data_IF_633720670897
#
_entry.id   IF_633720670897
#
_cell.length_a   1.000
_cell.length_b   1.000
_cell.length_c   1.000
_cell.angle_alpha   90.00
_cell.angle_beta   90.00
_cell.angle_gamma   90.00
#
_symmetry.space_group_name_H-M   'P 1'
#
loop_
_entity.id
_entity.type
_entity.pdbx_description
1 polymer ?
#
# COMPACT_ATOMS: atom_id res chain seq x y z
N UNK A 1 10.68 -1.40 28.77
CA UNK A 1 10.71 -1.41 30.15
C UNK A 1 12.26 -0.46 29.94
N UNK A 2 13.47 -1.28 29.30
CA UNK A 2 14.81 -0.34 29.23
C UNK A 2 14.49 0.86 28.77
N UNK A 3 14.04 0.95 27.61
CA UNK A 3 13.57 2.45 26.83
C UNK A 3 12.91 3.09 27.71
N UNK A 4 11.99 3.02 28.38
CA UNK A 4 11.33 3.50 28.82
C UNK A 4 11.77 4.07 30.22
N UNK A 5 12.57 3.48 31.19
CA UNK A 5 13.48 3.70 32.29
C UNK A 5 14.39 5.00 32.05
N UNK A 6 15.35 4.21 30.67
CA UNK A 6 16.30 5.40 30.44
C UNK A 6 15.75 6.57 29.80
N UNK A 7 14.63 6.82 28.98
CA UNK A 7 14.44 8.15 28.17
C UNK A 7 13.70 9.35 29.49
N UNK A 8 13.58 8.75 30.74
CA UNK A 8 12.82 9.26 31.75
C UNK A 8 13.81 10.14 32.57
N UNK A 9 15.29 9.48 32.40
CA UNK A 9 16.66 10.47 33.05
C UNK A 9 17.30 11.24 32.15
N UNK A 10 17.77 12.30 32.97
CA UNK A 10 18.67 13.13 32.13
C UNK A 10 19.95 12.37 31.88
N UNK A 11 20.15 12.51 30.37
CA UNK A 11 21.46 12.27 30.09
C UNK A 11 22.62 12.95 30.44
N UNK A 12 23.58 12.01 30.57
CA UNK A 12 25.05 12.81 30.31
C UNK A 12 25.34 13.72 29.88
N UNK A 13 25.46 14.74 30.43
CA UNK A 13 26.10 15.98 28.98
C UNK A 13 27.34 15.57 28.16
N UNK A 14 28.08 14.78 28.52
CA UNK A 14 29.85 13.98 27.48
C UNK A 14 28.79 12.85 26.87
N UNK A 15 29.11 13.12 25.61
CA UNK A 15 28.05 12.40 24.17
C UNK A 15 28.92 11.03 24.27
N UNK A 16 27.43 10.38 24.34
CA UNK A 16 27.89 8.72 24.66
C UNK A 16 28.17 7.98 22.94
N UNK A 17 28.59 7.76 22.67
CA UNK A 17 28.61 6.95 21.36
C UNK A 17 28.40 5.65 20.90
N UNK A 18 27.59 5.31 20.52
CA UNK A 18 27.51 4.12 20.27
C UNK A 18 27.67 3.10 18.70
N UNK A 19 28.78 2.47 18.24
CA UNK A 19 28.83 2.41 16.90
C UNK A 19 28.72 0.94 16.49
N UNK A 20 28.22 0.56 15.27
CA UNK A 20 28.31 -0.76 14.64
C UNK A 20 27.40 -1.87 15.11
N UNK A 21 26.14 -1.64 15.59
CA UNK A 21 25.73 -2.20 16.48
C UNK A 21 24.17 -2.90 15.69
N UNK A 22 23.80 -3.85 17.00
CA UNK A 22 22.32 -4.46 15.41
C UNK A 22 21.49 -4.02 16.61
N UNK A 23 20.49 -4.13 16.74
CA UNK A 23 19.05 -3.72 17.90
C UNK A 23 18.71 -5.15 16.90
N UNK A 24 17.53 -5.93 17.63
CA UNK A 24 17.21 -6.79 18.11
C UNK A 24 15.50 -6.73 18.32
N UNK A 25 14.47 -6.84 17.26
CA UNK A 25 13.35 -6.65 18.11
C UNK A 25 12.93 -8.11 18.43
N UNK A 26 12.49 -8.58 19.39
CA UNK A 26 12.17 -9.66 20.03
C UNK A 26 10.68 -9.92 20.60
N UNK A 27 9.54 -10.90 20.16
CA UNK A 27 8.47 -11.01 20.49
C UNK A 27 8.63 -11.61 22.50
N UNK A 28 7.38 -11.91 22.91
CA UNK A 28 8.06 -12.57 24.47
C UNK A 28 8.33 -14.17 24.52
N UNK A 29 8.24 -14.38 23.35
CA UNK A 29 9.18 -15.95 23.42
C UNK A 29 10.73 -16.19 23.00
N UNK A 30 11.12 -14.66 22.96
CA UNK A 30 12.70 -14.29 22.63
C UNK A 30 13.19 -14.51 20.98
N UNK A 31 12.21 -15.20 20.31
CA UNK A 31 11.97 -14.80 19.36
C UNK A 31 12.57 -13.49 18.28
N UNK A 32 13.39 -13.56 17.26
CA UNK A 32 14.08 -12.58 16.66
C UNK A 32 12.65 -11.95 15.66
N UNK A 33 11.81 -10.94 15.54
CA UNK A 33 11.17 -10.51 14.69
C UNK A 33 11.91 -10.14 13.35
N UNK A 34 12.53 -9.08 14.49
CA UNK A 34 13.58 -7.98 13.33
C UNK A 34 14.73 -7.41 13.50
N UNK A 35 16.12 -7.46 13.02
CA UNK A 35 17.44 -6.79 13.63
C UNK A 35 17.43 -5.78 13.23
N UNK A 36 17.82 -4.53 13.29
CA UNK A 36 18.47 -3.10 13.03
C UNK A 36 19.67 -2.66 12.65
N UNK A 37 20.73 -3.16 11.91
CA UNK A 37 21.87 -2.74 12.30
C UNK A 37 21.95 -1.15 12.08
N UNK A 38 22.57 -0.74 13.17
CA UNK A 38 22.73 0.64 13.61
C UNK A 38 24.09 1.23 13.17
N UNK A 39 24.34 1.99 12.18
CA UNK A 39 25.86 2.54 11.73
C UNK A 39 26.07 3.37 13.17
N UNK A 40 25.70 3.94 13.95
CA UNK A 40 26.12 4.62 14.63
C UNK A 40 24.48 5.44 15.58
N UNK A 41 25.28 5.65 17.49
CA UNK A 41 23.86 6.56 17.71
C UNK A 41 24.67 7.34 18.49
N UNK A 42 24.40 8.19 18.80
CA UNK A 42 24.83 9.30 19.63
C UNK A 42 23.79 9.69 20.88
N UNK A 43 24.16 9.96 21.87
CA UNK A 43 23.06 10.31 23.01
C UNK A 43 23.46 11.08 23.96
N UNK A 44 23.54 12.39 24.39
CA UNK A 44 23.60 13.68 25.27
C UNK A 44 22.57 14.31 26.08
N UNK A 45 23.03 15.12 26.52
CA UNK A 45 22.50 15.84 27.04
C UNK A 45 22.38 17.85 26.54
N UNK A 46 21.64 18.25 25.81
CA UNK A 46 22.10 19.70 25.48
C UNK A 46 22.00 20.77 26.12
N UNK A 47 22.55 21.17 26.87
CA UNK A 47 22.08 22.05 28.30
C UNK A 47 21.47 23.87 27.60
N UNK A 48 22.32 23.85 26.47
CA UNK A 48 21.55 25.48 25.73
C UNK A 48 20.06 24.48 25.19
N UNK A 49 19.40 23.81 25.12
CA UNK A 49 18.10 23.30 24.55
C UNK A 49 17.04 22.83 25.79
N UNK A 50 17.63 22.93 27.19
CA UNK A 50 17.34 21.96 28.42
C UNK A 50 17.10 20.52 27.83
N UNK A 51 17.34 19.88 26.82
CA UNK A 51 17.01 18.38 26.35
C UNK A 51 17.53 17.19 26.23
N UNK A 52 17.51 15.84 26.49
CA UNK A 52 18.07 14.93 26.04
C UNK A 52 17.70 15.15 24.32
N UNK A 53 19.04 14.66 24.10
CA UNK A 53 18.97 14.17 22.03
C UNK A 53 19.43 12.71 22.21
N UNK A 54 19.00 11.94 21.11
CA UNK A 54 19.26 11.15 20.25
C UNK A 54 19.33 11.20 19.33
N UNK A 55 20.48 10.84 18.38
CA UNK A 55 20.42 10.94 17.01
C UNK A 55 21.20 9.74 16.31
N UNK A 56 20.05 9.00 15.44
CA UNK A 56 20.55 7.33 14.89
C UNK A 56 20.89 7.09 13.67
N UNK A 57 21.55 6.81 12.92
CA UNK A 57 21.96 6.26 11.67
C UNK A 57 22.32 4.60 11.71
N UNK A 58 20.80 4.41 10.32
CA UNK A 58 20.82 2.77 10.64
C UNK A 58 20.76 2.33 9.54
N UNK A 59 20.00 1.06 9.27
CA UNK A 59 18.84 0.13 8.31
C UNK A 59 17.71 -0.29 8.81
N UNK A 60 16.49 -0.35 7.83
CA UNK A 60 15.71 -1.41 8.11
C UNK A 60 15.16 -1.88 6.85
N UNK A 61 15.62 -2.85 7.33
CA UNK A 61 14.83 -4.07 5.73
C UNK A 61 15.89 -3.38 4.54
N UNK A 62 17.39 -3.32 5.10
CA UNK A 62 18.61 -2.78 4.07
C UNK A 62 17.92 -1.24 3.63
N UNK A 63 17.02 -1.06 3.94
CA UNK A 63 16.49 1.06 3.82
C UNK A 63 17.41 1.70 5.10
N UNK A 64 18.52 2.50 4.27
CA UNK A 64 19.08 3.76 5.31
C UNK A 64 18.03 4.40 5.86
N UNK A 65 18.33 4.67 7.24
CA UNK A 65 17.32 5.62 8.20
C UNK A 65 17.77 6.96 8.78
N UNK A 66 17.63 7.41 8.99
CA UNK A 66 18.08 8.65 10.03
C UNK A 66 16.87 9.08 10.99
N UNK A 67 16.85 8.99 12.43
CA UNK A 67 16.51 9.45 13.72
C UNK A 67 17.16 10.12 14.52
N UNK A 68 16.31 10.93 14.51
CA UNK A 68 17.10 12.58 15.70
C UNK A 68 15.39 12.42 16.40
N UNK A 69 15.99 12.10 17.96
CA UNK A 69 14.81 12.41 19.18
C UNK A 69 15.44 13.34 19.88
N UNK A 70 14.42 14.18 20.43
CA UNK A 70 14.85 14.75 21.62
C UNK A 70 13.73 14.55 22.93
N UNK A 71 13.26 15.43 23.91
CA UNK A 71 13.20 15.57 25.13
C UNK A 71 13.28 16.33 26.09
N UNK A 72 12.24 17.51 26.54
CA UNK A 72 12.60 18.88 26.91
C UNK A 72 12.17 18.28 28.16
N UNK A 73 12.50 18.80 29.33
CA UNK A 73 12.38 18.44 30.58
C UNK A 73 11.68 19.67 31.64
N UNK A 74 11.62 20.06 30.92
CA UNK A 74 11.30 21.78 31.58
C UNK A 74 9.15 22.20 31.47
N UNK A 75 9.18 21.92 30.26
CA UNK A 75 8.02 22.13 29.50
C UNK A 75 7.16 20.73 28.85
N UNK A 76 6.17 19.99 29.53
CA UNK A 76 5.10 19.46 29.33
C UNK A 76 5.58 17.73 29.17
N UNK A 77 6.88 17.85 29.23
CA UNK A 77 7.62 16.20 29.20
C UNK A 77 7.58 15.93 27.65
N UNK A 78 7.84 16.94 26.90
CA UNK A 78 7.15 16.93 25.20
C UNK A 78 8.17 16.28 24.47
N UNK A 79 8.20 14.95 23.95
CA UNK A 79 8.98 14.59 23.31
C UNK A 79 8.76 14.75 21.77
N UNK A 80 9.95 14.95 21.37
CA UNK A 80 9.69 14.72 18.87
C UNK A 80 10.81 14.05 18.71
N UNK A 81 10.13 13.22 17.77
CA UNK A 81 10.81 12.17 16.98
C UNK A 81 10.72 12.16 15.23
N UNK A 82 11.93 12.64 14.75
CA UNK A 82 12.05 12.61 13.51
C UNK A 82 12.77 11.73 12.92
N UNK A 83 12.11 10.93 12.19
CA UNK A 83 12.37 9.55 10.73
C UNK A 83 12.58 10.00 9.89
N UNK A 84 13.97 9.90 9.02
CA UNK A 84 13.78 10.07 7.54
C UNK A 84 14.27 9.33 6.78
N UNK A 85 13.75 8.30 5.99
CA UNK A 85 13.72 7.74 5.28
C UNK A 85 14.50 7.61 3.75
N UNK A 86 15.67 8.47 3.42
CA UNK A 86 15.89 9.16 2.25
C UNK A 86 15.63 8.15 1.01
N UNK A 87 15.38 7.19 0.53
CA UNK A 87 15.39 5.67 -0.74
C UNK A 87 13.94 6.22 -0.99
N UNK A 88 12.85 6.00 0.66
CA UNK A 88 11.56 6.17 0.36
C UNK A 88 11.35 7.68 -0.09
N UNK A 89 11.71 8.60 0.02
CA UNK A 89 11.25 9.98 0.00
C UNK A 89 10.40 10.39 1.33
N UNK A 90 10.58 9.86 2.34
CA UNK A 90 9.73 9.70 3.82
C UNK A 90 10.27 9.89 4.76
N UNK A 91 9.71 11.12 4.79
CA UNK A 91 9.82 11.90 6.59
C UNK A 91 8.71 11.62 7.56
N UNK A 92 9.06 11.34 9.03
CA UNK A 92 7.68 11.13 9.65
C UNK A 92 8.63 11.82 11.03
N UNK A 93 7.46 13.39 11.23
CA UNK A 93 7.62 13.63 12.70
C UNK A 93 6.69 13.83 13.51
N UNK A 94 7.13 13.31 14.72
CA UNK A 94 5.98 12.84 15.91
C UNK A 94 6.50 13.54 16.72
N UNK A 95 5.31 14.57 17.37
CA UNK A 95 5.33 14.53 18.44
C UNK A 95 4.26 13.98 19.82
N UNK A 96 5.24 14.07 20.98
CA UNK A 96 4.21 13.01 21.92
C UNK A 96 4.30 13.75 23.72
N UNK A 97 3.18 13.72 24.33
CA UNK A 97 2.96 14.47 25.27
C UNK A 97 2.27 13.14 26.66
N UNK A 98 2.84 13.30 27.54
CA UNK A 98 1.36 12.76 28.72
C UNK A 98 0.62 13.58 29.16
N UNK A 99 -0.72 13.36 29.30
CA UNK A 99 -1.87 14.01 29.60
C UNK A 99 -2.30 12.78 30.62
N UNK A 100 -3.14 13.24 31.59
CA UNK A 100 -3.87 12.83 32.95
C UNK A 100 -3.61 10.98 32.78
N UNK A 101 -2.15 10.41 32.65
CA UNK A 101 -1.54 9.11 32.40
C UNK A 101 -1.50 8.32 31.39
N UNK A 102 -2.57 8.99 30.33
CA UNK A 102 -2.38 8.79 29.04
C UNK A 102 -1.20 9.61 27.70
N UNK A 103 -0.99 8.10 27.27
CA UNK A 103 0.22 8.46 25.90
C UNK A 103 -0.48 9.05 24.73
N UNK A 104 -0.11 10.48 24.27
CA UNK A 104 -0.76 11.02 23.05
C UNK A 104 0.25 11.44 22.16
N UNK A 105 -0.02 11.46 21.05
CA UNK A 105 1.01 11.84 19.73
C UNK A 105 0.38 12.30 18.89
N UNK A 106 0.93 13.34 17.92
CA UNK A 106 0.77 13.98 16.57
C UNK A 106 1.80 13.15 15.61
N UNK A 107 0.99 12.89 14.67
CA UNK A 107 2.16 12.74 13.48
C UNK A 107 2.35 13.14 12.39
N UNK A 108 3.06 13.67 12.06
CA UNK A 108 3.11 14.88 10.50
C UNK A 108 3.89 13.80 9.35
N UNK A 109 3.64 13.03 8.58
CA UNK A 109 4.04 12.51 7.50
C UNK A 109 3.93 12.62 6.33
N UNK A 110 5.24 13.37 5.52
CA UNK A 110 5.33 13.45 4.00
C UNK A 110 6.06 12.43 3.36
N UNK A 111 5.34 12.00 2.60
CA UNK A 111 5.72 11.02 1.73
C UNK A 111 5.39 11.23 -0.03
N UNK A 112 6.84 11.46 -0.11
CA UNK A 112 6.39 11.99 -1.69
C UNK A 112 5.47 13.14 -2.07
N UNK A 113 4.06 13.05 -2.56
CA UNK A 113 3.33 14.12 -2.73
C UNK A 113 2.12 14.08 -1.85
N UNK A 114 2.19 12.82 -0.20
CA UNK A 114 1.38 13.04 0.46
C UNK A 114 1.64 13.77 1.65
N UNK A 115 0.69 14.70 2.14
CA UNK A 115 0.92 15.20 3.24
C UNK A 115 -0.06 14.43 4.48
N UNK A 116 -0.01 13.64 5.31
CA UNK A 116 -0.42 13.00 6.41
C UNK A 116 -0.71 13.29 7.73
N UNK A 117 -1.25 13.91 8.21
CA UNK A 117 -1.57 14.21 9.56
C UNK A 117 -2.43 13.44 10.64
N UNK A 118 -1.92 12.84 12.12
CA UNK A 118 -2.42 12.14 12.33
C UNK A 118 -2.62 12.74 14.09
N UNK A 119 -3.81 12.57 15.15
CA UNK A 119 -3.46 12.30 16.09
C UNK A 119 -3.27 10.69 16.60
N UNK A 120 -2.51 9.97 17.68
CA UNK A 120 -2.84 8.70 18.13
C UNK A 120 -2.65 8.80 19.59
N UNK A 121 -3.52 7.91 20.16
CA UNK A 121 -3.34 7.23 20.98
C UNK A 121 -2.69 5.84 21.65
N UNK A 122 -1.66 5.90 22.48
CA UNK A 122 -1.41 4.48 22.92
C UNK A 122 -2.36 4.04 24.17
N UNK A 123 -2.81 2.80 24.53
CA UNK A 123 -3.25 2.34 25.55
C UNK A 123 -2.56 0.81 25.92
N UNK A 124 -2.11 0.13 26.81
CA UNK A 124 -1.41 -0.77 27.07
C UNK A 124 -0.69 -1.30 25.77
N UNK A 125 -1.06 -2.61 24.94
CA UNK A 125 -0.62 -2.98 23.53
C UNK A 125 -0.94 -2.17 22.01
N UNK A 126 -1.86 -1.28 22.42
CA UNK A 126 -2.76 -1.10 20.80
C UNK A 126 -2.05 0.50 20.81
N UNK A 127 -2.17 0.49 19.82
CA UNK A 127 -2.35 2.38 18.89
C UNK A 127 -2.78 2.49 18.20
N UNK A 128 -4.25 3.40 18.54
CA UNK A 128 -5.19 3.78 17.95
C UNK A 128 -4.40 5.14 17.40
N UNK A 129 -5.11 5.31 16.04
CA UNK A 129 -4.65 6.73 15.11
C UNK A 129 -5.87 7.22 14.46
N UNK A 130 -6.10 8.24 14.09
CA UNK A 130 -7.34 8.94 13.42
C UNK A 130 -6.03 10.30 12.83
N UNK A 131 -6.83 10.38 11.07
CA UNK A 131 -6.30 11.17 10.04
C UNK A 131 -6.78 12.74 11.12
N UNK A 132 -5.97 14.07 10.63
CA UNK A 132 -6.75 15.93 10.31
C UNK A 132 -5.98 15.77 9.24
N UNK A 133 -6.86 16.79 8.51
CA UNK A 133 -6.65 17.54 7.10
C UNK A 133 -5.04 17.00 6.33
N UNK A 134 -5.30 15.67 6.23
CA UNK A 134 -4.50 14.91 5.66
C UNK A 134 -4.70 14.99 3.66
N UNK A 135 -3.66 14.88 3.27
CA UNK A 135 -3.55 14.86 1.68
C UNK A 135 -2.82 14.50 0.94
N UNK A 136 -3.36 13.66 -0.21
CA UNK A 136 -2.34 13.18 -1.57
C UNK A 136 -3.02 14.18 -2.64
N UNK A 137 -1.39 14.76 -2.98
CA UNK A 137 -1.43 15.91 -3.87
C UNK A 137 -2.74 17.13 -3.59
N UNK A 138 -3.71 17.09 -4.08
CA UNK A 138 -4.85 18.14 -3.99
C UNK A 138 -6.15 17.19 -3.87
N UNK A 139 -6.13 16.28 -3.00
CA UNK A 139 -6.87 15.28 -2.55
C UNK A 139 -6.96 15.23 -1.01
N UNK A 140 -7.88 15.53 -0.27
CA UNK A 140 -8.69 14.80 0.85
C UNK A 140 -8.70 13.76 0.83
N UNK A 141 -7.65 13.17 2.04
CA UNK A 141 -8.17 11.92 2.67
C UNK A 141 -8.21 11.69 4.14
N UNK A 142 -8.79 10.86 4.30
CA UNK A 142 -8.99 10.65 5.99
C UNK A 142 -8.76 8.94 6.02
N UNK A 143 -7.99 8.91 6.99
CA UNK A 143 -7.43 7.35 7.38
C UNK A 143 -7.63 7.25 8.74
N UNK A 144 -7.63 5.80 9.16
CA UNK A 144 -8.22 5.96 10.78
C UNK A 144 -7.27 4.06 10.86
N UNK A 145 -7.03 3.82 12.14
CA UNK A 145 -6.72 2.25 12.18
C UNK A 145 -5.98 2.09 13.59
N UNK A 146 -6.30 0.86 13.71
CA UNK A 146 -5.51 0.24 14.81
C UNK A 146 -4.37 -0.41 14.84
N UNK A 147 -2.92 -0.57 15.63
CA UNK A 147 -1.58 -1.45 15.56
C UNK A 147 -1.72 -1.99 16.67
N UNK A 148 -2.17 -3.63 16.91
CA UNK A 148 -1.89 -4.77 18.07
C UNK A 148 -0.04 -4.63 17.98
N UNK A 149 0.37 -4.58 19.35
CA UNK A 149 2.13 -4.49 19.17
C UNK A 149 2.51 -6.25 18.96
N UNK A 150 1.95 -6.95 19.95
CA UNK A 150 2.23 -7.74 20.34
C UNK A 150 0.94 -8.96 20.17
N UNK A 151 0.89 -9.81 19.41
CA UNK A 151 0.96 -10.01 18.15
C UNK A 151 1.31 -8.93 17.37
N UNK A 152 2.57 -8.48 16.14
CA UNK A 152 1.68 -7.55 15.68
C UNK A 152 0.69 -7.55 14.47
N UNK A 153 -0.37 -6.85 14.86
CA UNK A 153 -1.75 -6.73 13.64
C UNK A 153 -1.94 -5.33 13.21
N UNK A 154 -1.89 -5.09 12.33
CA UNK A 154 -2.66 -3.80 12.02
C UNK A 154 -3.98 -3.87 10.60
N UNK A 155 -4.63 -2.95 11.53
CA UNK A 155 -5.67 -2.22 10.56
C UNK A 155 -5.61 -0.70 10.26
N UNK A 156 -5.82 -0.71 8.99
CA UNK A 156 -5.82 0.83 8.63
C UNK A 156 -6.78 0.86 7.00
N UNK A 157 -7.63 2.12 7.68
CA UNK A 157 -8.73 2.20 6.80
C UNK A 157 -8.61 3.43 5.98
N UNK A 158 -8.96 3.58 4.72
CA UNK A 158 -7.74 5.03 4.03
C UNK A 158 -9.82 5.31 3.42
N UNK A 159 -9.85 6.71 3.31
CA UNK A 159 -11.06 7.20 2.78
C UNK A 159 -10.36 8.26 1.65
N UNK A 160 -11.06 8.43 0.50
CA UNK A 160 -10.03 9.26 -0.51
C UNK A 160 -11.79 9.46 -0.97
N UNK A 161 -11.29 11.12 -1.48
CA UNK A 161 -12.74 11.63 -2.28
C UNK A 161 -12.56 11.37 -3.84
N UNK A 162 -11.42 11.55 -3.90
CA UNK A 162 -10.91 10.90 -5.43
C UNK A 162 -9.72 9.70 -5.76
N UNK A 163 -9.27 9.07 -6.63
CA UNK A 163 -8.94 8.19 -6.95
C UNK A 163 -8.37 8.23 -8.20
N UNK A 164 -7.05 8.25 -8.89
CA UNK A 164 -6.69 8.42 -10.38
C UNK A 164 -5.97 7.17 -10.25
N UNK A 165 -6.95 6.07 -10.89
CA UNK A 165 -6.55 4.98 -10.86
C UNK A 165 -5.05 4.39 -11.73
N UNK A 166 -4.84 5.22 -12.63
CA UNK A 166 -3.79 4.70 -13.43
C UNK A 166 -2.31 5.12 -12.54
N UNK A 167 -2.69 6.37 -12.05
CA UNK A 167 -1.12 7.19 -11.20
C UNK A 167 -1.24 6.05 -9.94
N UNK A 168 -2.41 5.72 -9.22
CA UNK A 168 -2.03 4.64 -8.25
C UNK A 168 -1.20 3.17 -8.63
N UNK A 169 -1.71 2.83 -10.04
CA UNK A 169 -0.74 1.32 -10.15
C UNK A 169 0.44 1.83 -10.57
N UNK A 170 0.49 3.06 -11.78
CA UNK A 170 2.12 3.51 -11.78
C UNK A 170 3.07 3.68 -10.75
N UNK A 171 2.78 4.43 -9.78
CA UNK A 171 3.10 4.70 -8.36
C UNK A 171 3.18 3.10 -7.74
N UNK A 172 2.60 1.86 -7.55
CA UNK A 172 2.35 1.43 -6.41
C UNK A 172 3.70 0.08 -7.59
N UNK A 173 3.59 0.78 -8.91
CA UNK A 173 4.87 -0.66 -9.49
C UNK A 173 5.88 -0.14 -9.58
N UNK A 174 6.08 1.47 -9.45
CA UNK A 174 7.48 2.02 -9.10
C UNK A 174 7.70 1.89 -7.75
N UNK A 175 6.93 1.89 -6.85
CA UNK A 175 7.04 1.57 -5.46
C UNK A 175 7.95 0.00 -5.41
N UNK A 176 7.05 -0.71 -5.62
CA UNK A 176 7.57 -2.46 -5.94
C UNK A 176 9.07 -2.31 -6.57
N UNK A 177 9.27 -1.31 -7.68
CA UNK A 177 10.34 -2.03 -8.12
C UNK A 177 11.70 -1.36 -7.59
N UNK A 178 11.06 -0.14 -6.53
CA UNK A 178 12.49 0.82 -6.11
C UNK A 178 12.91 0.37 -4.55
N UNK A 179 11.56 -0.87 -3.65
CA UNK A 179 12.16 -1.09 -2.70
C UNK A 179 12.71 -2.54 -2.75
N UNK A 180 13.10 -2.85 -1.35
CA UNK A 180 13.41 -4.27 -0.76
C UNK A 180 12.20 -4.93 -0.48
N UNK A 181 11.93 -5.37 -0.97
CA UNK A 181 10.30 -6.07 -0.20
C UNK A 181 10.34 -7.29 0.39
N UNK A 182 10.97 -8.26 0.64
CA UNK A 182 11.19 -8.81 1.76
C UNK A 182 10.24 -8.89 2.93
N UNK A 183 10.54 -7.93 3.50
CA UNK A 183 9.71 -7.41 4.66
C UNK A 183 8.23 -7.48 4.33
N UNK A 184 7.52 -7.43 3.18
CA UNK A 184 6.39 -7.32 2.75
C UNK A 184 5.88 -8.77 2.94
N UNK A 185 7.00 -9.81 3.05
CA UNK A 185 6.43 -11.39 3.08
C UNK A 185 7.17 -12.31 4.30
N UNK A 186 7.29 -11.00 5.41
CA UNK A 186 7.21 -11.68 6.80
C UNK A 186 6.14 -12.75 7.21
N UNK A 187 6.28 -13.12 7.94
CA UNK A 187 5.51 -14.23 8.26
C UNK A 187 4.45 -13.65 9.70
N UNK A 188 5.44 -12.73 10.12
CA UNK A 188 5.13 -12.12 11.56
C UNK A 188 4.56 -10.60 11.06
N UNK A 189 4.18 -10.54 9.90
CA UNK A 189 3.61 -9.00 8.85
C UNK A 189 1.67 -9.83 9.17
N UNK A 190 1.07 -9.49 10.23
CA UNK A 190 -0.23 -9.40 9.67
C UNK A 190 -0.65 -7.69 9.42
N UNK A 191 -1.63 -7.60 8.43
CA UNK A 191 -2.08 -6.46 8.25
C UNK A 191 -3.33 -6.51 7.71
N UNK A 192 -4.29 -5.25 7.58
CA UNK A 192 -5.40 -5.42 6.42
C UNK A 192 -5.03 -3.80 6.35
N UNK A 193 -5.43 -3.37 5.47
CA UNK A 193 -5.54 -2.25 4.50
C UNK A 193 -7.24 -2.21 3.50
N UNK A 194 -7.70 -1.10 4.01
CA UNK A 194 -9.25 -0.90 3.21
C UNK A 194 -9.05 0.60 2.36
N UNK A 195 -8.77 0.77 1.66
CA UNK A 195 -8.61 1.97 0.38
C UNK A 195 -9.95 2.14 -0.18
N UNK A 196 -10.74 3.06 0.12
CA UNK A 196 -11.99 3.47 -0.82
C UNK A 196 -11.60 4.83 -1.20
N UNK A 197 -12.62 4.85 -2.72
CA UNK A 197 -12.90 6.06 -2.91
C UNK A 197 -13.67 6.33 -3.34
N UNK A 198 -14.74 7.50 -3.09
CA UNK A 198 -15.75 7.92 -3.76
C UNK A 198 -15.77 8.16 -5.09
N UNK A 199 -14.68 8.70 -5.89
CA UNK A 199 -15.10 9.01 -7.34
C UNK A 199 -12.98 8.66 -7.58
N UNK A 200 -13.61 7.59 -8.96
CA UNK A 200 -12.19 7.40 -9.65
C UNK A 200 -12.21 8.00 -10.84
N UNK A 201 -10.85 8.68 -10.73
CA UNK A 201 -11.10 9.00 -12.11
C UNK A 201 -10.46 8.30 -13.24
N UNK A 202 -11.66 8.06 -13.85
CA UNK A 202 -11.88 7.10 -15.04
C UNK A 202 -12.54 7.58 -15.38
N UNK A 203 -12.74 7.35 -17.16
CA UNK A 203 -14.24 7.19 -17.74
C UNK A 203 -14.99 6.18 -17.51
N UNK A 204 -14.67 5.31 -16.69
CA UNK A 204 -15.42 4.01 -16.47
C UNK A 204 -15.95 3.72 -15.29
N UNK A 205 -15.64 4.00 -14.39
CA UNK A 205 -15.65 3.79 -13.06
C UNK A 205 -15.78 4.57 -12.24
N UNK A 206 -16.70 4.87 -11.03
CA UNK A 206 -17.05 5.72 -10.36
C UNK A 206 -17.06 5.66 -8.48
N UNK A 207 -16.48 4.37 -8.32
CA UNK A 207 -16.06 4.27 -6.79
C UNK A 207 -15.30 2.61 -6.62
N UNK A 208 -14.28 2.75 -5.81
CA UNK A 208 -13.60 1.79 -5.91
C UNK A 208 -13.33 1.60 -4.38
N UNK A 209 -12.98 0.13 -3.85
CA UNK A 209 -12.99 -0.69 -2.99
C UNK A 209 -11.72 -1.42 -2.75
N UNK A 210 -10.46 -1.54 -2.59
CA UNK A 210 -9.27 -2.06 -2.58
C UNK A 210 -8.86 -2.63 -1.17
N UNK A 211 -9.08 -3.52 -0.79
CA UNK A 211 -8.87 -4.61 0.23
C UNK A 211 -6.88 -5.00 0.07
N UNK A 212 -6.29 -4.95 0.20
CA UNK A 212 -4.68 -5.70 1.04
C UNK A 212 -4.36 -5.92 2.21
N UNK A 213 -4.64 -7.73 2.12
CA UNK A 213 -4.51 -8.04 3.42
C UNK A 213 -2.64 -8.96 3.32
N UNK A 214 -2.36 -8.41 4.42
CA UNK A 214 -0.84 -9.21 4.72
C UNK A 214 -1.22 -10.44 5.75
N UNK A 215 -0.61 -11.69 5.52
CA UNK A 215 -1.47 -12.59 6.27
C UNK A 215 -0.40 -14.12 6.19
N UNK A 216 0.79 -14.02 7.35
CA UNK A 216 1.42 -15.18 7.45
C UNK A 216 2.69 -15.01 5.85
N UNK A 217 3.12 -14.38 5.67
CA UNK A 217 3.96 -14.06 4.30
C UNK A 217 3.05 -14.27 3.07
N UNK A 218 1.87 -14.02 3.04
CA UNK A 218 1.02 -13.57 2.19
C UNK A 218 0.42 -12.55 1.91
N UNK A 219 0.38 -12.08 0.38
CA UNK A 219 -0.19 -10.54 0.35
C UNK A 219 -1.44 -11.36 -0.94
N UNK A 220 -2.62 -10.65 -0.43
CA UNK A 220 -3.96 -11.14 -1.94
C UNK A 220 -4.65 -9.73 -1.48
N UNK A 221 -5.10 -9.39 -2.42
CA UNK A 221 -6.35 -8.27 -2.79
C UNK A 221 -7.83 -8.46 -2.81
N UNK A 222 -7.82 -9.89 -2.58
CA UNK A 222 -9.13 -10.72 -2.44
C UNK A 222 -10.39 -9.81 -2.61
N UNK A 223 -11.61 -9.85 -2.81
CA UNK A 223 -13.00 -8.84 -2.90
C UNK A 223 -12.30 -7.16 -2.27
N UNK A 224 -11.43 -6.68 -3.70
CA UNK A 224 -11.03 -5.93 -4.14
C UNK A 224 -12.70 -5.67 -5.14
N UNK A 225 -12.37 -3.97 -5.22
CA UNK A 225 -13.50 -4.17 -6.06
C UNK A 225 -13.66 -2.37 -6.81
N UNK A 226 -14.21 -2.56 -8.24
CA UNK A 226 -14.85 -1.06 -9.02
C UNK A 226 -16.00 -1.37 -9.50
N UNK A 227 -16.47 -0.41 -9.24
CA UNK A 227 -17.78 0.07 -9.52
C UNK A 227 -17.85 1.60 -10.69
N UNK A 228 -18.96 1.11 -11.48
CA UNK A 228 -19.50 1.80 -12.55
C UNK A 228 -21.24 1.61 -12.32
N UNK A 229 -21.94 2.98 -12.15
CA UNK A 229 -23.02 3.14 -11.76
C UNK A 229 -24.07 2.51 -13.52
N UNK A 230 -22.95 3.20 -14.18
CA UNK A 230 -23.71 2.61 -15.88
C UNK A 230 -23.22 1.55 -16.28
N UNK A 231 -22.27 0.79 -16.33
CA UNK A 231 -22.23 -0.30 -16.88
C UNK A 231 -21.91 -1.45 -15.99
N UNK A 232 -21.45 -1.23 -14.38
CA UNK A 232 -21.71 -2.74 -13.64
C UNK A 232 -20.40 -2.38 -12.70
N UNK A 233 -20.34 -3.82 -12.83
CA UNK A 233 -18.89 -4.04 -11.36
C UNK A 233 -18.06 -4.94 -11.82
N UNK A 234 -16.72 -4.46 -11.36
CA UNK A 234 -15.53 -5.29 -11.74
C UNK A 234 -15.01 -6.31 -10.32
N UNK A 235 -14.54 -7.17 -10.03
CA UNK A 235 -14.55 -7.48 -8.49
C UNK A 235 -13.34 -8.48 -9.17
N UNK A 236 -12.35 -8.31 -8.24
CA UNK A 236 -11.11 -9.23 -7.83
C UNK A 236 -11.35 -10.36 -7.05
N UNK A 237 -11.23 -11.90 -7.52
CA UNK A 237 -12.16 -13.05 -6.80
C UNK A 237 -10.48 -13.49 -5.94
N UNK A 238 -9.43 -14.28 -6.62
CA UNK A 238 -8.55 -14.56 -6.02
C UNK A 238 -7.19 -13.63 -6.79
N UNK A 239 -6.29 -13.54 -5.77
CA UNK A 239 -5.35 -12.72 -5.72
C UNK A 239 -4.09 -13.52 -5.41
N UNK A 240 -2.77 -13.62 -5.91
CA UNK A 240 -1.44 -14.41 -5.40
C UNK A 240 -0.47 -13.41 -6.45
N UNK A 241 0.85 -13.00 -5.06
CA UNK A 241 1.09 -12.38 -5.17
C UNK A 241 2.05 -12.94 -4.80
N UNK A 242 3.38 -13.06 -5.67
CA UNK A 242 4.84 -13.96 -5.57
C UNK A 242 6.07 -13.34 -5.92
N UNK A 243 6.90 -13.40 -4.72
CA UNK A 243 8.27 -13.17 -5.03
C UNK A 243 9.11 -14.56 -5.56
N UNK A 244 9.82 -14.56 -6.88
CA UNK A 244 10.69 -15.84 -7.73
C UNK A 244 11.36 -14.91 -7.81
N UNK A 245 12.44 -14.83 -7.01
CA UNK A 245 14.07 -14.60 -7.78
C UNK A 245 14.09 -12.67 -7.37
N UNK A 246 14.00 -12.77 -6.79
CA UNK A 246 13.54 -10.90 -6.58
C UNK A 246 12.41 -10.26 -7.20
N UNK A 247 11.51 -10.99 -8.09
CA UNK A 247 10.74 -10.38 -8.81
C UNK A 247 9.38 -10.39 -8.61
N UNK A 248 8.86 -9.80 -8.11
CA UNK A 248 7.22 -9.72 -7.94
C UNK A 248 6.45 -10.14 -9.12
N UNK A 249 5.36 -10.95 -9.41
CA UNK A 249 4.76 -11.48 -10.34
C UNK A 249 2.86 -11.26 -9.39
N UNK A 250 1.72 -10.26 -9.80
CA UNK A 250 0.39 -10.78 -9.62
C UNK A 250 -0.09 -11.71 -10.05
N UNK A 251 -0.64 -12.51 -9.83
CA UNK A 251 -2.28 -12.96 -10.60
C UNK A 251 -3.12 -13.23 -10.08
N UNK A 252 -4.12 -12.50 -10.79
CA UNK A 252 -5.23 -11.44 -10.18
C UNK A 252 -6.12 -12.54 -11.53
N UNK A 253 -7.69 -13.08 -10.49
CA UNK A 253 -8.89 -13.41 -10.82
C UNK A 253 -10.11 -12.36 -10.83
N UNK A 254 -10.58 -12.14 -12.06
CA UNK A 254 -11.49 -11.07 -12.82
C UNK A 254 -13.38 -11.48 -13.22
N UNK A 255 -13.86 -10.99 -12.00
CA UNK A 255 -15.37 -11.00 -12.12
C UNK A 255 -16.05 -9.60 -13.09
N UNK A 256 -16.10 -9.63 -13.91
CA UNK A 256 -16.77 -8.26 -14.45
C UNK A 256 -18.21 -8.33 -14.81
N UNK A 257 -19.02 -7.59 -13.77
CA UNK A 257 -20.91 -8.30 -13.82
C UNK A 257 -21.15 -6.82 -14.45
N UNK A 258 -21.95 -7.01 -15.78
CA UNK A 258 -22.68 -6.09 -16.61
C UNK A 258 -23.77 -5.90 -16.23
N UNK A 259 -24.34 -5.15 -15.95
CA UNK A 259 -25.86 -4.02 -15.66
C UNK A 259 -26.57 -3.67 -16.63
N UNK A 260 -25.42 -3.28 -17.48
CA UNK A 260 -26.15 -2.46 -18.51
C UNK A 260 -25.11 -2.48 -20.08
N UNK A 261 -24.99 -3.50 -20.55
CA UNK A 261 -24.66 -3.96 -21.83
C UNK A 261 -24.18 -2.77 -22.49
N UNK A 262 -25.40 -2.17 -23.53
CA UNK A 262 -25.45 -0.87 -24.05
C UNK A 262 -24.34 -0.17 -23.43
N UNK A 263 -24.02 0.64 -22.55
CA UNK A 263 -23.40 1.37 -22.12
C UNK A 263 -22.18 0.94 -22.37
N UNK A 264 -21.54 -0.32 -21.68
CA UNK A 264 -20.61 -1.24 -21.39
C UNK A 264 -19.77 -1.14 -23.25
N UNK A 265 -20.96 -1.75 -23.95
CA UNK A 265 -20.62 -1.56 -25.84
C UNK A 265 -20.38 0.05 -26.34
N UNK A 266 -21.05 0.60 -25.46
CA UNK A 266 -21.04 2.33 -26.18
C UNK A 266 -19.12 2.35 -25.55
N UNK A 267 -19.05 2.41 -24.38
CA UNK A 267 -17.54 2.86 -23.47
C UNK A 267 -16.29 1.90 -24.83
N UNK A 268 -16.89 0.95 -24.71
CA UNK A 268 -15.70 0.09 -25.65
C UNK A 268 -16.01 0.43 -27.15
N UNK A 269 -16.49 1.02 -27.79
CA UNK A 269 -16.86 1.42 -29.13
C UNK A 269 -17.41 0.11 -29.91
N UNK A 270 -18.00 -0.91 -29.45
CA UNK A 270 -18.65 -1.97 -29.80
C UNK A 270 -19.65 -1.57 -30.95
N UNK A 271 -19.25 -1.74 -32.29
CA UNK A 271 -20.46 -1.47 -33.45
C UNK A 271 -21.79 -2.66 -32.99
N UNK A 272 -22.78 -2.02 -33.15
CA UNK A 272 -24.33 -2.59 -32.85
C UNK A 272 -24.17 -4.16 -33.48
N UNK A 273 -24.09 -4.10 -34.80
CA UNK A 273 -23.75 -5.37 -35.65
C UNK A 273 -22.96 -6.67 -34.61
N UNK A 274 -22.15 -6.05 -33.77
CA UNK A 274 -21.80 -7.33 -32.66
C UNK A 274 -21.86 -7.01 -31.49
N UNK A 275 -22.67 -6.49 -31.04
CA UNK A 275 -23.36 -6.68 -29.65
C UNK A 275 -24.17 -8.13 -29.66
N UNK A 276 -23.78 -8.38 -28.59
CA UNK A 276 -24.59 -10.21 -28.58
C UNK A 276 -25.01 -9.80 -26.63
N UNK A 277 -26.03 -11.22 -26.20
CA UNK A 277 -25.88 -10.91 -24.70
C UNK A 277 -24.40 -10.58 -23.84
N UNK A 278 -24.04 -9.54 -23.29
CA UNK A 278 -23.82 -9.52 -22.18
C UNK A 278 -23.73 -9.55 -21.08
N UNK A 279 -23.53 -10.61 -19.72
CA UNK A 279 -23.98 -10.36 -18.27
C UNK A 279 -22.38 -10.48 -17.60
N UNK A 280 -21.73 -11.24 -18.06
CA UNK A 280 -20.46 -11.57 -17.40
C UNK A 280 -19.05 -11.15 -18.42
N UNK A 281 -18.26 -11.03 -18.05
CA UNK A 281 -16.91 -11.56 -18.43
C UNK A 281 -16.05 -11.90 -17.19
N UNK A 282 -15.08 -13.01 -17.22
CA UNK A 282 -14.20 -13.55 -16.42
C UNK A 282 -12.84 -13.48 -17.10
N UNK A 283 -11.56 -12.96 -16.27
CA UNK A 283 -10.76 -13.46 -16.95
C UNK A 283 -9.51 -13.38 -15.94
N UNK A 284 -8.57 -14.27 -16.30
CA UNK A 284 -7.13 -13.91 -15.38
C UNK A 284 -6.07 -12.55 -15.14
N UNK A 285 -5.31 -11.96 -15.10
CA UNK A 285 -4.73 -11.35 -15.49
C UNK A 285 -3.34 -11.70 -14.88
N UNK A 286 -2.15 -11.88 -15.69
CA UNK A 286 -0.81 -11.89 -15.06
C UNK A 286 -0.28 -10.69 -14.92
N UNK A 287 0.92 -10.25 -14.05
CA UNK A 287 1.28 -8.83 -13.85
C UNK A 287 2.92 -9.27 -13.98
N UNK A 288 3.58 -8.77 -14.35
CA UNK A 288 5.22 -8.77 -13.98
C UNK A 288 5.76 -7.34 -13.68
N UNK A 289 5.88 -6.87 -12.29
CA UNK A 289 6.42 -5.83 -12.09
C UNK A 289 7.01 -5.60 -12.60
N UNK A 290 8.53 -5.93 -12.74
CA UNK A 290 9.68 -5.59 -13.75
C UNK A 290 9.53 -4.56 -14.95
N UNK A 291 8.82 -5.43 -15.85
CA UNK A 291 8.58 -4.56 -16.99
C UNK A 291 6.88 -4.09 -17.27
N UNK A 292 6.06 -4.19 -16.00
CA UNK A 292 4.78 -3.74 -16.23
C UNK A 292 3.95 -4.82 -16.93
N UNK A 293 4.60 -5.54 -17.81
CA UNK A 293 3.43 -6.37 -18.61
C UNK A 293 2.18 -7.12 -18.16
N UNK A 294 1.33 -7.03 -19.16
CA UNK A 294 0.29 -7.20 -18.47
C UNK A 294 -0.22 -8.33 -19.60
N UNK A 295 -0.65 -9.76 -19.65
CA UNK A 295 -0.84 -11.03 -19.95
C UNK A 295 -2.52 -11.28 -19.67
N UNK A 296 -3.78 -11.51 -20.22
CA UNK A 296 -4.44 -11.98 -20.13
C UNK A 296 -4.67 -13.46 -20.07
N UNK A 297 -5.31 -14.20 -19.18
CA UNK A 297 -6.05 -15.94 -19.76
C UNK A 297 -6.94 -16.35 -19.13
N UNK A 298 -7.58 -16.91 -19.31
CA UNK A 298 -8.96 -17.86 -18.85
C UNK A 298 -9.98 -16.91 -19.45
N UNK A 299 -9.84 -16.29 -20.40
CA UNK A 299 -10.80 -15.31 -20.99
C UNK A 299 -12.24 -16.00 -21.14
N UNK A 300 -13.28 -15.30 -20.80
CA UNK A 300 -14.80 -16.38 -20.76
C UNK A 300 -15.93 -14.96 -20.68
N UNK A 301 -16.98 -14.97 -21.77
CA UNK A 301 -18.40 -14.29 -21.59
C UNK A 301 -19.02 -14.92 -21.36
N UNK A 302 -20.27 -14.51 -20.01
CA UNK A 302 -21.42 -15.36 -19.85
C UNK A 302 -21.47 -16.40 -19.07
N UNK A 303 -20.52 -17.54 -18.82
CA UNK A 303 -19.89 -18.70 -18.39
C UNK A 303 -18.65 -19.18 -18.16
N UNK A 304 -18.28 -19.31 -17.08
CA UNK A 304 -17.11 -20.13 -16.73
C UNK A 304 -16.64 -20.97 -17.55
N UNK A 305 -17.62 -21.77 -18.02
CA UNK A 305 -17.25 -23.07 -19.04
C UNK A 305 -17.85 -23.08 -20.46
N UNK A 306 -17.49 -21.46 -20.86
CA UNK A 306 -17.82 -21.03 -22.25
C UNK A 306 -16.53 -21.55 -22.79
N UNK A 307 -16.30 -21.73 -24.06
CA UNK A 307 -15.30 -21.94 -25.00
C UNK A 307 -15.32 -20.94 -25.63
N UNK A 308 -14.40 -20.49 -25.69
CA UNK A 308 -13.69 -19.04 -26.97
C UNK A 308 -13.64 -20.15 -28.35
N UNK A 309 -13.84 -19.26 -29.47
CA UNK A 309 -13.59 -19.75 -30.73
C UNK A 309 -12.03 -19.15 -31.07
N UNK A 310 -11.33 -19.91 -32.15
CA UNK A 310 -9.91 -19.90 -32.34
C UNK A 310 -9.34 -18.33 -32.51
N UNK A 311 -10.71 -17.45 -33.18
CA UNK A 311 -10.37 -16.18 -33.92
C UNK A 311 -10.48 -15.16 -32.05
N UNK A 312 -10.89 -15.51 -31.39
CA UNK A 312 -10.87 -14.91 -29.80
C UNK A 312 -9.83 -15.39 -29.43
N UNK A 313 -9.19 -16.60 -29.61
CA UNK A 313 -7.96 -17.34 -28.87
C UNK A 313 -6.69 -16.56 -29.66
N UNK A 314 -6.77 -16.06 -30.44
CA UNK A 314 -5.61 -15.87 -31.83
C UNK A 314 -4.76 -14.47 -31.26
N UNK A 315 -5.87 -13.61 -30.90
CA UNK A 315 -6.62 -12.43 -30.33
C UNK A 315 -5.97 -11.95 -29.46
N UNK A 316 -6.24 -12.90 -28.28
CA UNK A 316 -5.59 -12.65 -26.62
C UNK A 316 -4.12 -13.41 -26.98
N UNK A 317 -3.25 -14.24 -27.76
CA UNK A 317 -2.51 -14.55 -27.98
C UNK A 317 -1.71 -13.49 -28.60
N UNK A 318 -1.92 -12.48 -29.73
CA UNK A 318 -1.43 -11.07 -30.15
C UNK A 318 -1.34 -10.48 -28.64
N UNK A 319 -2.48 -10.14 -28.09
CA UNK A 319 -2.65 -9.14 -27.08
C UNK A 319 -1.10 -9.36 -26.00
N UNK A 320 -1.10 -10.56 -26.04
CA UNK A 320 -0.21 -11.18 -24.99
C UNK A 320 1.42 -11.07 -25.64
N UNK A 321 1.87 -11.12 -26.43
CA UNK A 321 2.88 -11.35 -27.26
C UNK A 321 2.93 -9.86 -27.61
N UNK A 322 2.37 -8.48 -27.45
CA UNK A 322 3.10 -7.02 -27.72
C UNK A 322 3.29 -6.68 -26.18
N UNK A 323 4.44 -6.37 -26.51
CA UNK A 323 5.70 -5.62 -25.28
C UNK A 323 5.10 -3.98 -25.26
N UNK A 324 3.81 -3.58 -26.10
CA UNK A 324 3.49 -2.15 -25.00
C UNK A 324 2.17 -2.49 -24.44
N UNK A 325 1.72 -3.99 -24.35
CA UNK A 325 0.55 -3.69 -23.32
C UNK A 325 1.55 -3.91 -21.89
N UNK A 326 1.07 -2.67 -21.35
CA UNK A 326 1.27 -2.23 -20.14
C UNK A 326 -0.07 -2.28 -18.77
N UNK A 327 0.45 -2.48 -17.91
CA UNK A 327 -0.80 -2.52 -16.95
C UNK A 327 -1.69 -1.25 -16.62
N UNK A 328 -1.01 -0.35 -17.03
CA UNK A 328 -1.47 1.37 -17.32
C UNK A 328 -1.74 1.97 -18.57
N UNK A 329 -1.74 0.81 -19.61
CA UNK A 329 -2.15 1.03 -20.74
C UNK A 329 -3.41 1.32 -21.62
N UNK A 330 -4.37 2.03 -21.16
CA UNK A 330 -6.07 1.80 -21.31
C UNK A 330 -6.25 1.94 -22.55
N UNK A 331 -5.33 2.45 -23.31
CA UNK A 331 -5.86 2.49 -24.84
C UNK A 331 -6.01 1.16 -25.75
N UNK A 332 -4.77 -0.26 -25.34
CA UNK A 332 -4.33 -1.12 -25.58
C UNK A 332 -5.62 -2.24 -25.09
N UNK A 333 -5.80 -1.63 -24.03
CA UNK A 333 -6.64 -2.37 -23.01
C UNK A 333 -8.38 -2.35 -23.62
N UNK A 334 -8.66 -1.12 -24.28
CA UNK A 334 -9.59 -1.24 -24.70
C UNK A 334 -9.89 -1.82 -26.16
N UNK A 335 -9.01 -1.28 -27.17
CA UNK A 335 -8.91 -2.28 -28.20
C UNK A 335 -8.99 -3.33 -28.22
N UNK A 336 -8.61 -3.99 -27.58
CA UNK A 336 -8.34 -5.53 -26.91
C UNK A 336 -10.10 -5.75 -26.86
N UNK A 337 -10.34 -5.35 -25.80
CA UNK A 337 -11.90 -5.41 -25.96
C UNK A 337 -12.58 -5.52 -27.06
N UNK A 338 -12.47 -4.10 -27.75
CA UNK A 338 -13.06 -4.51 -28.71
C UNK A 338 -13.07 -5.07 -29.70
N UNK A 339 -12.01 -5.69 -30.45
CA UNK A 339 -11.29 -6.93 -30.80
C UNK A 339 -12.21 -7.83 -30.47
N UNK A 340 -11.77 -8.21 -29.36
CA UNK A 340 -12.69 -9.44 -28.57
C UNK A 340 -13.81 -9.71 -29.13
N UNK A 341 -15.13 -8.36 -28.69
CA UNK A 341 -16.30 -8.28 -29.34
C UNK A 341 -16.60 -8.41 -30.26
N UNK A 342 -15.88 -7.64 -31.19
CA UNK A 342 -16.11 -7.77 -33.02
C UNK A 342 -15.73 -9.43 -33.01
N UNK A 343 -15.15 -10.27 -32.72
CA UNK A 343 -14.93 -11.87 -33.23
C UNK A 343 -15.83 -12.46 -32.09
N UNK A 344 -16.57 -12.27 -31.24
CA UNK A 344 -17.51 -12.81 -30.36
C UNK A 344 -18.35 -12.94 -30.95
N UNK A 345 -18.91 -14.73 -31.25
CA UNK A 345 -20.02 -14.70 -31.93
C UNK A 345 -21.53 -15.38 -31.12
N UNK A 346 -21.33 -14.89 -29.90
CA UNK A 346 -22.33 -15.18 -29.00
C UNK A 346 -22.47 -16.61 -28.31
#
# INVERSE_FOLDING_TARGET
EFFDNYLKVKFPKKKIIIKNSNFFFKNKNDEIISIFPIKNINLFYDEEKSANQITAKGKFFKIPFNVNWYKNFEKDAKSVTLIKLKKLDLEIKNESFIKDKKYFARNNIFFRNAKLYSNFQIQNNLISFNSEDSKIVNNNLDYNGEIYLEPFDMKLEINLDKLNLIKFLTSSSAFFKSSNLEFLFNKNLSAKIDINAKNVRNKMFDYSKILINFDNGKINFNDSFLISKKIGSLKLNETKINLVDEKLTFNCSFNFNVINQDEFYTAFQIPKKNRKLLKNIFFDLQVNTLNDKLNINNFKINSKKSVLNDATKSIINQYNNNEKNKIYNWINLKNFTREIFNSYSG
#
